data_IF_494100445485
#
_entry.id   IF_494100445485
#
_cell.length_a   1.000
_cell.length_b   1.000
_cell.length_c   1.000
_cell.angle_alpha   90.00
_cell.angle_beta   90.00
_cell.angle_gamma   90.00
#
_symmetry.space_group_name_H-M   'P 1'
#
loop_
_entity.id
_entity.type
_entity.pdbx_description
1 polymer ?
#
# COMPACT_ATOMS: atom_id res chain seq x y z
N UNK A 1 -10.76 4.43 6.78
CA UNK A 1 -9.82 3.64 7.15
C UNK A 1 -9.83 3.44 5.72
N UNK A 2 -8.71 2.62 4.93
CA UNK A 2 -8.35 2.46 3.97
C UNK A 2 -7.23 1.13 3.48
N UNK A 3 -7.45 0.22 2.52
CA UNK A 3 -6.47 -0.88 2.58
C UNK A 3 -5.68 -0.87 1.60
N UNK A 4 -4.43 -0.72 0.82
CA UNK A 4 -4.26 -0.68 -0.37
C UNK A 4 -3.23 -2.17 -0.73
N UNK A 5 -3.36 -2.97 -1.72
CA UNK A 5 -2.41 -3.63 -2.00
C UNK A 5 -0.98 -3.44 -2.53
N UNK A 6 -1.89 -2.78 -3.99
CA UNK A 6 -1.12 -1.73 -5.09
C UNK A 6 -0.63 -0.37 -4.75
N UNK A 7 0.11 -0.04 -4.58
CA UNK A 7 0.34 1.31 -3.68
C UNK A 7 1.26 2.62 -4.81
N UNK A 8 1.74 3.78 -4.97
CA UNK A 8 2.52 4.69 -5.52
C UNK A 8 4.18 4.22 -5.31
N UNK A 9 4.20 2.89 -4.24
CA UNK A 9 5.68 2.21 -4.08
C UNK A 9 5.51 1.64 -5.16
N UNK A 10 4.94 1.16 -6.24
CA UNK A 10 5.29 0.47 -7.11
C UNK A 10 6.13 1.31 -8.31
N UNK A 11 6.36 2.58 -8.32
CA UNK A 11 7.27 3.65 -9.16
C UNK A 11 8.35 4.37 -8.53
N UNK A 12 8.93 2.95 -7.74
CA UNK A 12 9.89 2.87 -6.98
C UNK A 12 10.57 1.67 -6.95
N UNK A 13 9.45 0.28 -6.92
CA UNK A 13 10.12 -0.71 -6.71
C UNK A 13 9.74 -2.02 -8.54
N UNK A 14 8.88 -1.41 -8.59
CA UNK A 14 8.19 -2.21 -10.76
C UNK A 14 8.95 -1.55 -11.28
N UNK A 15 9.29 -0.14 -11.42
CA UNK A 15 9.82 0.56 -12.16
C UNK A 15 10.93 0.67 -12.26
N UNK A 16 11.84 0.40 -11.15
CA UNK A 16 13.51 -0.07 -11.04
C UNK A 16 13.80 -0.79 -11.61
N UNK A 17 13.06 -2.09 -11.31
CA UNK A 17 13.51 -3.31 -12.35
C UNK A 17 13.12 -3.15 -13.43
N UNK A 18 12.20 -2.61 -14.21
CA UNK A 18 11.79 -2.46 -15.26
C UNK A 18 11.47 -1.09 -16.01
N UNK A 19 13.08 -0.28 -15.66
CA UNK A 19 12.59 0.91 -15.79
C UNK A 19 11.79 1.51 -17.17
N UNK A 20 11.59 0.72 -18.50
CA UNK A 20 11.05 1.42 -19.55
C UNK A 20 9.86 1.45 -19.37
N UNK A 21 9.36 1.43 -18.11
CA UNK A 21 7.69 1.58 -17.57
C UNK A 21 7.72 2.89 -17.01
N UNK A 22 8.78 3.81 -16.88
CA UNK A 22 8.68 5.50 -16.55
C UNK A 22 8.68 5.99 -18.21
N UNK A 23 9.19 5.71 -19.35
CA UNK A 23 8.21 6.04 -20.50
C UNK A 23 7.13 6.20 -20.95
N UNK A 24 6.39 5.57 -20.40
CA UNK A 24 4.67 5.61 -20.22
C UNK A 24 4.05 7.09 -19.32
N UNK A 25 5.05 7.13 -18.54
CA UNK A 25 4.79 8.41 -17.46
C UNK A 25 5.05 10.06 -18.35
N UNK A 26 5.28 10.07 -19.80
CA UNK A 26 5.58 11.46 -20.17
C UNK A 26 6.27 12.23 -19.61
N UNK A 27 7.00 11.83 -19.11
CA UNK A 27 7.92 13.26 -18.25
C UNK A 27 8.79 13.57 -19.19
N UNK A 28 8.85 15.58 -19.13
CA UNK A 28 9.16 16.14 -19.57
C UNK A 28 10.50 15.56 -20.09
N UNK A 29 11.53 15.07 -18.98
CA UNK A 29 12.92 15.72 -18.81
C UNK A 29 13.47 13.86 -19.32
N UNK A 30 12.44 12.95 -19.24
CA UNK A 30 13.01 11.87 -19.87
C UNK A 30 12.49 11.13 -20.69
N UNK A 31 13.40 10.60 -21.51
CA UNK A 31 12.94 10.56 -23.14
C UNK A 31 13.64 8.81 -23.59
N UNK A 32 14.75 8.61 -22.39
CA UNK A 32 14.95 7.28 -22.87
C UNK A 32 15.18 6.65 -21.05
N UNK A 33 15.54 5.07 -21.39
CA UNK A 33 16.18 4.77 -19.98
C UNK A 33 17.56 5.11 -19.68
N UNK A 34 18.50 5.69 -20.54
CA UNK A 34 19.57 6.35 -19.95
C UNK A 34 19.39 7.54 -19.00
N UNK A 35 18.07 8.86 -19.39
CA UNK A 35 17.91 9.72 -18.27
C UNK A 35 17.13 9.42 -17.32
N UNK A 36 17.66 7.74 -16.55
CA UNK A 36 16.78 7.22 -15.50
C UNK A 36 18.09 6.82 -14.63
N UNK A 37 18.95 8.09 -13.96
CA UNK A 37 19.87 8.09 -12.99
C UNK A 37 19.62 7.94 -11.78
N UNK A 38 20.58 7.54 -10.67
CA UNK A 38 20.18 7.90 -9.51
C UNK A 38 19.79 9.10 -8.70
N UNK A 39 20.33 10.43 -9.23
CA UNK A 39 19.25 11.95 -9.18
C UNK A 39 17.62 11.78 -9.47
N UNK A 40 17.00 10.94 -10.28
CA UNK A 40 15.90 10.78 -10.75
C UNK A 40 15.04 10.02 -9.71
N UNK A 41 15.88 8.78 -8.89
CA UNK A 41 15.17 7.60 -7.93
C UNK A 41 15.22 8.62 -6.81
N UNK A 42 16.28 9.07 -6.69
CA UNK A 42 16.16 10.33 -5.23
C UNK A 42 15.31 11.03 -5.24
N UNK A 43 15.07 11.55 -6.20
CA UNK A 43 13.38 12.79 -6.27
C UNK A 43 12.32 11.98 -6.49
N UNK A 44 12.25 10.87 -6.61
CA UNK A 44 11.31 9.92 -6.60
C UNK A 44 11.18 9.33 -5.02
N UNK A 45 11.87 8.89 -4.16
CA UNK A 45 12.34 8.31 -3.19
C UNK A 45 11.59 9.81 -1.93
N UNK A 46 11.98 11.23 -2.22
CA UNK A 46 11.47 12.23 -1.43
C UNK A 46 10.26 12.98 -1.80
N UNK A 47 9.66 12.66 -3.46
CA UNK A 47 8.36 12.89 -3.57
C UNK A 47 7.37 12.01 -2.76
N UNK A 48 7.43 10.83 -2.64
CA UNK A 48 6.84 9.81 -1.39
C UNK A 48 6.63 9.97 -0.48
N UNK A 49 8.11 10.58 0.27
CA UNK A 49 8.02 10.94 1.72
C UNK A 49 7.24 12.31 2.01
N UNK A 50 7.40 12.92 0.97
CA UNK A 50 6.58 14.29 0.97
C UNK A 50 4.92 14.14 1.10
N UNK A 51 4.63 13.46 0.37
CA UNK A 51 3.36 12.74 -0.06
C UNK A 51 2.94 12.17 1.37
N UNK A 52 3.79 11.21 2.03
CA UNK A 52 3.30 11.12 3.31
C UNK A 52 3.61 11.49 4.12
N UNK A 53 3.80 12.46 4.54
CA UNK A 53 4.16 13.38 5.39
C UNK A 53 3.30 14.55 5.34
N UNK A 54 3.04 14.78 3.80
CA UNK A 54 1.76 15.65 4.06
C UNK A 54 0.12 15.30 4.61
N UNK A 55 -0.29 13.98 4.28
CA UNK A 55 -1.17 13.00 4.57
C UNK A 55 -1.29 12.75 6.52
N UNK A 56 0.08 12.31 6.92
CA UNK A 56 0.21 12.64 8.34
C UNK A 56 -0.34 13.75 9.18
N UNK A 57 0.33 14.99 8.98
CA UNK A 57 0.37 16.30 9.02
C UNK A 57 -1.51 16.86 8.82
N UNK A 58 -2.05 16.34 8.17
CA UNK A 58 -3.15 16.48 8.29
C UNK A 58 -4.54 15.60 8.91
N UNK A 59 -3.66 14.79 9.72
CA UNK A 59 -4.26 13.85 10.67
C UNK A 59 -4.32 12.36 10.02
N UNK A 60 -3.69 12.21 9.12
CA UNK A 60 -4.13 10.67 8.51
C UNK A 60 -2.68 10.03 9.10
N UNK A 61 -2.94 8.74 9.82
CA UNK A 61 -1.97 7.72 10.35
C UNK A 61 -1.70 6.77 8.97
N UNK A 62 -0.66 6.59 8.53
CA UNK A 62 0.13 5.79 7.48
C UNK A 62 1.12 4.29 8.23
N UNK A 63 0.60 3.20 8.39
CA UNK A 63 0.96 1.92 7.91
C UNK A 63 1.77 1.44 7.01
N UNK A 64 2.81 0.70 6.50
CA UNK A 64 3.21 0.19 5.43
C UNK A 64 4.03 -1.39 5.87
N UNK A 65 3.05 -1.85 5.32
CA UNK A 65 3.53 -3.46 5.09
C UNK A 65 4.20 -4.23 4.10
N UNK A 66 5.52 -4.58 4.64
CA UNK A 66 6.06 -5.52 3.31
C UNK A 66 6.16 -7.10 4.07
N UNK A 67 5.36 -7.68 3.12
CA UNK A 67 4.99 -8.91 3.82
C UNK A 67 6.00 -9.94 2.46
N UNK A 68 7.04 -10.33 3.33
CA UNK A 68 8.61 -10.59 3.16
C UNK A 68 7.65 -12.57 3.41
N UNK A 69 8.09 -12.71 1.92
CA UNK A 69 8.26 -14.21 1.94
C UNK A 69 9.43 -15.05 1.00
N UNK A 70 9.98 -16.02 1.75
CA UNK A 70 11.33 -17.02 1.10
C UNK A 70 10.92 -16.60 -0.52
N UNK A 71 12.18 -16.74 -1.42
CA UNK A 71 12.14 -17.16 -2.87
C UNK A 71 11.13 -18.54 -2.76
N UNK A 72 11.67 -19.82 -1.98
CA UNK A 72 11.47 -21.31 -2.20
C UNK A 72 9.51 -21.13 -1.48
N UNK A 73 9.04 -20.16 -0.72
CA UNK A 73 7.66 -20.55 -0.31
C UNK A 73 6.84 -19.39 -1.66
N UNK A 74 7.61 -18.26 -2.68
CA UNK A 74 7.14 -17.85 -3.61
C UNK A 74 6.81 -19.02 -4.40
N UNK A 75 7.95 -20.22 -4.71
CA UNK A 75 7.89 -20.94 -5.86
C UNK A 75 7.13 -21.85 -4.94
N UNK A 76 6.57 -22.55 -4.10
CA UNK A 76 5.79 -23.19 -3.41
C UNK A 76 3.86 -22.60 -3.71
N UNK A 77 4.13 -21.25 -3.46
CA UNK A 77 2.81 -20.18 -3.80
C UNK A 77 2.57 -20.87 -5.72
N UNK A 78 3.71 -20.81 -6.43
CA UNK A 78 2.99 -20.77 -7.78
C UNK A 78 2.57 -22.47 -7.97
N UNK A 79 3.83 -22.73 -7.51
CA UNK A 79 3.23 -24.46 -7.55
C UNK A 79 2.03 -25.49 -7.47
N UNK A 80 1.75 -24.07 -6.55
CA UNK A 80 0.34 -24.70 -5.80
C UNK A 80 -0.67 -23.99 -7.01
N UNK A 81 -0.61 -22.95 -7.39
CA UNK A 81 -1.47 -21.97 -8.50
C UNK A 81 -1.79 -23.10 -9.53
N UNK A 82 -0.76 -23.73 -9.88
CA UNK A 82 -0.61 -24.47 -11.43
C UNK A 82 -1.35 -25.75 -11.13
N UNK A 83 -1.14 -26.35 -9.64
CA UNK A 83 -1.54 -27.58 -9.64
C UNK A 83 -3.16 -27.64 -8.93
N UNK A 84 -3.43 -26.68 -8.84
CA UNK A 84 -5.27 -26.69 -8.44
C UNK A 84 -6.02 -25.64 -9.47
N UNK A 85 -6.99 -26.68 -9.90
CA UNK A 85 -7.64 -26.06 -11.13
C UNK A 85 -8.40 -24.96 -11.55
N UNK A 86 -8.74 -24.41 -10.16
CA UNK A 86 -9.57 -23.36 -9.59
C UNK A 86 -8.67 -21.69 -9.35
N UNK A 87 -7.72 -22.58 -9.57
CA UNK A 87 -6.33 -21.11 -9.58
C UNK A 87 -5.34 -20.98 -10.31
N UNK A 88 -5.44 -21.96 -11.90
CA UNK A 88 -4.72 -21.78 -12.59
C UNK A 88 -5.00 -20.72 -13.80
N UNK A 89 -5.99 -19.54 -13.77
CA UNK A 89 -6.50 -18.96 -14.14
C UNK A 89 -5.78 -17.48 -13.60
N UNK A 90 -4.91 -17.75 -12.58
CA UNK A 90 -4.03 -16.32 -12.05
C UNK A 90 -2.84 -16.50 -12.49
N UNK A 91 -2.19 -17.61 -12.62
CA UNK A 91 -0.87 -17.89 -13.38
C UNK A 91 -0.28 -17.58 -14.54
N UNK A 92 0.39 -16.69 -14.91
CA UNK A 92 1.23 -16.11 -16.26
C UNK A 92 2.05 -16.45 -16.17
N UNK A 93 2.88 -17.13 -17.53
CA UNK A 93 4.38 -17.38 -17.74
C UNK A 93 5.29 -16.11 -17.50
N UNK A 94 4.48 -14.71 -17.13
CA UNK A 94 5.65 -13.92 -17.16
C UNK A 94 5.95 -14.33 -15.63
N UNK A 95 5.31 -14.79 -14.48
CA UNK A 95 5.39 -14.61 -13.41
C UNK A 95 6.36 -15.77 -13.10
N UNK A 96 7.21 -16.35 -13.73
CA UNK A 96 8.67 -17.24 -14.33
C UNK A 96 9.61 -16.13 -14.22
N UNK A 97 9.93 -15.42 -15.47
CA UNK A 97 10.12 -14.46 -16.05
C UNK A 97 10.47 -13.22 -14.28
N UNK A 98 9.36 -12.74 -14.36
CA UNK A 98 9.87 -12.00 -12.95
C UNK A 98 10.16 -12.81 -11.58
N UNK A 99 10.31 -13.68 -11.53
CA UNK A 99 10.76 -14.85 -10.54
C UNK A 99 12.13 -14.73 -10.85
N UNK A 100 12.94 -14.81 -12.14
CA UNK A 100 14.29 -14.58 -12.14
C UNK A 100 14.93 -13.11 -11.81
N UNK A 101 14.07 -12.12 -11.51
CA UNK A 101 14.44 -10.77 -11.05
C UNK A 101 14.46 -10.87 -9.66
N UNK A 102 14.55 -11.81 -9.24
CA UNK A 102 14.01 -11.74 -7.27
C UNK A 102 15.37 -11.28 -6.70
N UNK A 103 16.35 -11.15 -6.86
CA UNK A 103 17.30 -10.95 -6.68
C UNK A 103 17.18 -9.07 -6.27
N UNK A 104 17.21 -8.45 -7.55
CA UNK A 104 16.97 -7.35 -8.17
C UNK A 104 16.31 -6.70 -7.23
N UNK A 105 14.47 -7.13 -7.36
CA UNK A 105 13.36 -6.96 -6.62
C UNK A 105 13.99 -6.82 -4.93
N UNK A 106 14.67 -7.78 -4.01
CA UNK A 106 15.02 -7.58 -3.28
C UNK A 106 15.86 -6.30 -2.62
N UNK A 107 16.62 -6.37 -3.28
CA UNK A 107 17.46 -4.44 -3.28
C UNK A 107 16.46 -3.98 -3.68
N UNK A 108 15.60 -3.54 -4.53
CA UNK A 108 14.73 -2.54 -4.62
C UNK A 108 13.70 -2.56 -3.38
N UNK A 109 13.42 -3.15 -2.94
CA UNK A 109 12.53 -3.43 -1.80
C UNK A 109 13.57 -2.62 -0.27
N UNK A 110 14.93 -3.31 -0.35
CA UNK A 110 15.38 -3.21 0.73
C UNK A 110 15.49 -1.36 1.11
N UNK A 111 15.83 -0.56 -0.74
CA UNK A 111 16.08 0.39 -0.88
C UNK A 111 15.09 1.78 -0.08
N UNK A 112 13.85 0.94 -1.07
CA UNK A 112 12.97 2.05 -1.08
C UNK A 112 12.59 1.78 1.11
N UNK A 113 12.49 0.80 1.17
CA UNK A 113 12.50 0.79 2.55
C UNK A 113 13.12 1.29 3.75
N UNK A 114 14.33 1.42 3.04
CA UNK A 114 15.04 2.47 3.80
C UNK A 114 14.89 4.06 3.83
N UNK A 115 15.11 4.14 2.90
CA UNK A 115 14.68 5.72 1.84
C UNK A 115 13.27 6.15 2.47
N UNK A 116 12.63 5.25 2.77
CA UNK A 116 10.86 6.10 3.24
C UNK A 116 10.46 5.46 4.11
N UNK A 117 11.15 4.44 5.35
CA UNK A 117 10.98 4.68 6.51
C UNK A 117 11.20 6.22 7.00
N UNK A 118 10.08 6.65 7.77
CA UNK A 118 9.40 7.70 8.36
C UNK A 118 8.96 7.21 9.93
N UNK A 119 9.18 8.37 11.05
CA UNK A 119 8.48 8.35 12.02
C UNK A 119 6.59 8.51 11.94
N UNK A 120 6.57 9.13 11.12
CA UNK A 120 5.16 9.38 10.59
C UNK A 120 4.48 8.18 9.68
N UNK A 121 5.28 7.71 9.16
CA UNK A 121 5.32 6.85 8.34
C UNK A 121 5.80 5.46 8.04
N UNK A 122 6.05 4.42 9.27
CA UNK A 122 7.01 3.30 9.58
C UNK A 122 6.52 2.21 8.72
N UNK A 123 7.57 1.61 8.45
CA UNK A 123 7.94 -0.09 7.06
C UNK A 123 7.75 -0.57 8.04
N UNK A 124 6.68 -1.58 8.08
CA UNK A 124 6.91 -3.28 9.17
C UNK A 124 7.82 -3.85 8.21
N UNK A 125 8.33 -5.05 8.75
CA UNK A 125 8.63 -6.04 7.39
C UNK A 125 8.17 -7.43 8.49
N UNK A 126 7.48 -8.12 7.66
CA UNK A 126 6.20 -9.08 8.12
C UNK A 126 6.49 -10.44 7.34
N UNK A 127 7.11 -11.74 8.52
CA UNK A 127 7.65 -12.85 7.82
C UNK A 127 6.39 -13.49 7.35
N UNK A 128 6.51 -13.58 6.27
CA UNK A 128 5.25 -14.57 5.82
C UNK A 128 5.19 -15.23 4.75
N UNK A 129 5.86 -16.35 5.34
CA UNK A 129 6.30 -17.87 4.81
C UNK A 129 5.00 -18.15 5.46
N UNK A 130 4.64 -18.14 7.12
CA UNK A 130 3.32 -18.03 7.37
C UNK A 130 2.38 -17.26 7.61
N UNK A 131 1.65 -17.81 6.70
CA UNK A 131 0.42 -16.36 6.55
C UNK A 131 -0.55 -16.48 8.23
N UNK A 132 -1.01 -17.36 8.61
CA UNK A 132 -1.49 -17.42 9.79
C UNK A 132 -0.46 -16.53 11.32
N UNK A 133 0.70 -16.90 10.75
CA UNK A 133 1.05 -15.96 11.82
C UNK A 133 1.63 -14.21 11.24
N UNK A 134 1.56 -14.58 9.57
CA UNK A 134 1.71 -13.23 9.54
C UNK A 134 0.31 -12.34 9.54
N UNK A 135 -0.52 -12.81 9.74
CA UNK A 135 -2.05 -12.17 9.74
C UNK A 135 -2.13 -11.62 11.33
N UNK A 136 -1.70 -12.65 12.26
CA UNK A 136 -1.85 -12.04 13.11
C UNK A 136 -1.03 -11.28 13.99
N UNK A 137 0.00 -10.79 13.43
CA UNK A 137 1.37 -9.96 13.36
C UNK A 137 1.13 -8.44 12.90
N UNK A 138 0.16 -8.33 12.01
CA UNK A 138 -0.44 -7.51 11.00
C UNK A 138 -1.77 -7.15 12.19
N UNK A 139 -2.40 -7.75 12.21
CA UNK A 139 -3.86 -7.61 13.41
C UNK A 139 -3.35 -6.90 14.47
N UNK A 140 -2.36 -7.73 15.17
CA UNK A 140 -1.81 -7.01 16.17
C UNK A 140 -1.51 -5.37 16.56
N UNK A 141 -0.45 -5.32 15.19
CA UNK A 141 0.08 -3.85 14.97
C UNK A 141 -1.28 -2.66 15.15
N UNK A 142 -2.36 -3.30 14.18
CA UNK A 142 -3.88 -2.64 13.60
C UNK A 142 -4.12 -2.56 15.52
N UNK A 143 -4.84 -3.40 16.30
CA UNK A 143 -5.58 -3.41 16.81
C UNK A 143 -4.39 -2.11 18.34
N UNK A 144 -3.11 -2.35 18.53
CA UNK A 144 -2.62 -1.64 19.17
C UNK A 144 -3.15 -0.02 19.12
N UNK A 145 -2.35 0.33 16.86
CA UNK A 145 -3.27 1.75 17.33
C UNK A 145 -4.24 2.05 17.34
N UNK A 146 -5.33 0.67 16.94
CA UNK A 146 -6.86 1.27 17.10
C UNK A 146 -7.30 1.49 18.58
N UNK A 147 -6.67 0.92 19.70
CA UNK A 147 -6.77 0.65 21.04
C UNK A 147 -6.32 2.18 21.20
N UNK A 148 -5.39 2.70 20.84
CA UNK A 148 -4.75 4.34 20.83
C UNK A 148 -5.85 5.63 20.90
N UNK A 149 -6.90 4.97 20.03
CA UNK A 149 -8.24 6.18 19.65
C UNK A 149 -9.12 5.76 20.47
N UNK A 150 -8.98 6.96 21.52
CA UNK A 150 -10.46 6.75 23.16
C UNK A 150 -11.40 7.35 22.59
N UNK A 151 -11.36 8.68 21.78
CA UNK A 151 -12.57 9.27 21.35
C UNK A 151 -13.22 9.23 20.68
N UNK A 152 -13.26 8.66 19.93
CA UNK A 152 -14.34 8.00 18.88
C UNK A 152 -15.29 7.38 18.89
N UNK A 153 -16.50 8.41 18.95
CA UNK A 153 -18.02 8.08 19.02
C UNK A 153 -18.66 8.26 18.02
N UNK A 154 -19.77 7.74 18.03
CA UNK A 154 -20.81 8.32 16.59
C UNK A 154 -21.28 10.12 17.48
N UNK A 155 -21.13 10.47 16.30
CA UNK A 155 -22.05 11.94 15.96
C UNK A 155 -23.23 12.37 16.33
N UNK A 156 -23.16 13.21 17.24
CA UNK A 156 -24.38 13.51 18.24
C UNK A 156 -25.28 14.23 17.28
N UNK A 157 -26.64 13.75 17.21
CA UNK A 157 -27.45 14.81 16.56
C UNK A 157 -27.39 16.38 17.13
N UNK A 158 -27.10 17.85 16.88
CA UNK A 158 -27.00 18.36 17.16
C UNK A 158 -28.64 18.82 17.75
N UNK A 159 -28.64 19.85 18.97
CA UNK A 159 -29.57 19.85 19.78
C UNK A 159 -31.27 19.93 19.08
N UNK A 160 -30.86 21.02 18.22
CA UNK A 160 -31.71 21.86 17.49
C UNK A 160 -32.54 20.62 16.08
N UNK A 161 -31.34 19.96 15.36
CA UNK A 161 -31.79 18.77 14.61
C UNK A 161 -32.65 17.79 15.67
N UNK A 162 -32.34 17.45 16.86
CA UNK A 162 -32.86 16.32 17.54
C UNK A 162 -34.11 16.70 18.09
N UNK A 163 -34.61 18.46 18.43
CA UNK A 163 -35.81 18.56 18.82
C UNK A 163 -36.50 18.61 17.60
N UNK A 164 -36.43 18.96 16.46
CA UNK A 164 -36.86 19.08 15.13
C UNK A 164 -37.49 18.02 14.47
N UNK A 165 -37.02 17.19 15.01
CA UNK A 165 -36.42 15.61 13.96
C UNK A 165 -37.59 15.14 13.29
N UNK A 166 -38.74 15.08 14.20
CA UNK A 166 -40.09 14.74 13.70
C UNK A 166 -40.73 15.92 12.70
N UNK A 167 -40.61 17.31 13.15
CA UNK A 167 -41.24 18.32 11.99
C UNK A 167 -40.31 18.50 10.61
N UNK A 168 -38.63 18.11 10.56
CA UNK A 168 -38.64 18.02 9.21
C UNK A 168 -38.74 17.13 8.80
N UNK A 169 -39.30 15.34 9.47
CA UNK A 169 -39.53 14.40 8.81
C UNK A 169 -40.89 14.67 7.87
N UNK A 170 -42.01 15.25 8.58
CA UNK A 170 -43.05 15.88 8.15
C UNK A 170 -42.99 16.39 7.22
N UNK A 171 -42.44 17.51 7.02
CA UNK A 171 -41.60 18.35 5.68
C UNK A 171 -41.47 17.43 4.89
N UNK A 172 -40.52 16.65 4.84
CA UNK A 172 -39.96 16.04 3.72
C UNK A 172 -40.85 15.20 3.25
N UNK A 173 -41.93 14.27 3.68
CA UNK A 173 -42.71 13.45 3.43
C UNK A 173 -43.96 14.59 2.90
N UNK A 174 -43.83 15.86 2.32
CA UNK A 174 -45.07 17.02 2.14
C UNK A 174 -44.60 17.23 1.15
N UNK A 175 -43.21 16.92 0.79
CA UNK A 175 -42.31 16.87 -0.77
C UNK A 175 -42.02 18.34 -0.95
N UNK A 176 -41.70 19.10 0.28
CA UNK A 176 -40.98 20.29 0.32
C UNK A 176 -39.45 20.37 0.39
#
# INVERSE_FOLDING_TARGET
FGVFNRTHYENVLVTRVHPEYILGEYLPDITSTEDIDDAFWERRFRQINDFERHLAETGTQIFKFFMHISKEEQRQRLLRRLRLPRKNWKFSPADLDERELWDTYQECYQDAIQKTTTDHAPWYIIPSDNKEGARLIVASILLQVLEGFRDIREPELEPEVKANLNKYIKELKKGK
#
